data_IF_100303433274
#
_entry.id   IF_100303433274
#
_cell.length_a   1.000
_cell.length_b   1.000
_cell.length_c   1.000
_cell.angle_alpha   90.00
_cell.angle_beta   90.00
_cell.angle_gamma   90.00
#
_symmetry.space_group_name_H-M   'P 1'
#
loop_
_entity.id
_entity.type
_entity.pdbx_description
1 polymer ?
#
# COMPACT_ATOMS: atom_id res chain seq x y z
N UNK A 1 5.16 -29.59 16.72
CA UNK A 1 3.98 -29.51 15.25
C UNK A 1 4.60 -29.25 14.12
N UNK A 2 4.07 -29.86 13.15
CA UNK A 2 4.47 -29.36 11.77
C UNK A 2 4.12 -28.38 11.33
N UNK A 3 5.07 -27.32 11.23
CA UNK A 3 5.00 -26.00 10.42
C UNK A 3 4.49 -26.43 9.25
N UNK A 4 2.98 -25.69 9.33
CA UNK A 4 2.46 -25.44 8.40
C UNK A 4 2.88 -24.32 7.34
N UNK A 5 3.39 -24.62 6.28
CA UNK A 5 3.69 -23.71 5.71
C UNK A 5 3.00 -22.62 4.68
N UNK A 6 3.66 -21.74 5.16
CA UNK A 6 2.61 -20.12 4.86
C UNK A 6 2.04 -20.35 3.36
N UNK A 7 1.25 -20.68 3.13
CA UNK A 7 0.65 -21.08 1.90
C UNK A 7 -0.17 -19.98 1.97
N UNK A 8 -0.28 -18.42 1.23
CA UNK A 8 -1.01 -17.59 1.08
C UNK A 8 -1.83 -18.32 -0.28
N UNK A 9 -3.09 -17.92 -0.55
CA UNK A 9 -3.92 -18.82 -1.23
C UNK A 9 -3.23 -17.84 -2.88
N UNK A 10 -2.86 -18.72 -3.85
CA UNK A 10 -2.85 -18.24 -5.23
C UNK A 10 -4.42 -17.64 -5.80
N UNK A 11 -4.47 -16.65 -6.27
CA UNK A 11 -5.78 -16.05 -6.93
C UNK A 11 -5.99 -16.42 -7.95
N UNK A 12 -7.12 -16.62 -8.37
CA UNK A 12 -7.16 -16.38 -9.89
C UNK A 12 -7.32 -15.59 -10.47
N UNK A 13 -7.15 -14.20 -9.76
CA UNK A 13 -6.27 -13.15 -10.31
C UNK A 13 -4.83 -12.57 -10.45
N UNK A 14 -4.26 -14.30 -9.91
CA UNK A 14 -2.93 -13.13 -10.73
C UNK A 14 -2.62 -13.68 -11.29
N UNK A 15 -3.18 -14.57 -12.43
CA UNK A 15 -2.88 -15.57 -13.64
C UNK A 15 -2.98 -13.64 -14.82
N UNK A 16 -4.29 -13.34 -14.34
CA UNK A 16 -4.45 -11.65 -15.38
C UNK A 16 -3.79 -10.40 -15.09
N UNK A 17 -3.11 -10.30 -14.13
CA UNK A 17 -2.00 -9.10 -14.24
C UNK A 17 -0.86 -9.63 -14.37
N UNK A 18 -0.46 -8.21 -15.13
CA UNK A 18 1.14 -7.98 -15.11
C UNK A 18 1.91 -8.07 -13.69
N UNK A 19 3.02 -8.99 -13.79
CA UNK A 19 3.95 -9.37 -13.04
C UNK A 19 3.32 -10.73 -11.94
N UNK A 20 1.90 -11.46 -12.42
CA UNK A 20 1.83 -12.56 -11.83
C UNK A 20 1.30 -12.99 -10.32
N UNK A 21 1.17 -11.70 -9.39
CA UNK A 21 0.89 -11.63 -8.42
C UNK A 21 -0.38 -10.43 -7.97
N UNK A 22 -1.98 -10.17 -7.86
CA UNK A 22 -2.81 -9.35 -7.63
C UNK A 22 -2.88 -8.77 -6.24
N UNK A 23 -2.44 -7.94 -6.38
CA UNK A 23 -2.45 -6.52 -4.98
C UNK A 23 -3.32 -5.96 -4.65
N UNK A 24 -4.59 -5.76 -5.21
CA UNK A 24 -5.33 -4.71 -5.34
C UNK A 24 -6.45 -5.39 -3.77
N UNK A 25 -7.35 -6.13 -3.87
CA UNK A 25 -7.51 -7.17 -2.54
C UNK A 25 -7.60 -8.54 -2.81
N UNK A 26 -6.56 -8.56 -1.92
CA UNK A 26 -6.28 -9.61 -1.62
C UNK A 26 -6.70 -11.10 -0.49
N UNK A 27 -7.33 -10.73 0.14
CA UNK A 27 -8.28 -11.69 0.99
C UNK A 27 -9.47 -10.43 1.88
N UNK A 28 -9.73 -11.40 2.66
CA UNK A 28 -10.66 -10.33 3.44
C UNK A 28 -10.75 -8.83 4.56
N UNK A 29 -9.16 -8.82 4.61
CA UNK A 29 -8.57 -8.13 5.37
C UNK A 29 -7.92 -7.53 5.00
N UNK A 30 -7.02 -7.69 3.62
CA UNK A 30 -5.85 -7.31 3.71
C UNK A 30 -6.43 -6.62 1.75
N UNK A 31 -6.45 -5.36 1.53
CA UNK A 31 -6.77 -4.34 0.33
C UNK A 31 -5.64 -3.02 0.16
N UNK A 32 -5.80 -2.54 -0.98
CA UNK A 32 -4.90 -1.46 -0.92
C UNK A 32 -5.71 -0.26 -1.60
N UNK A 33 -6.48 0.86 -1.37
CA UNK A 33 -7.00 2.26 -1.72
C UNK A 33 -6.27 3.07 -2.38
N UNK A 34 -5.19 2.94 -2.35
CA UNK A 34 -4.07 4.06 -3.25
C UNK A 34 -3.99 4.56 -3.92
N UNK A 35 -4.27 3.77 -5.20
CA UNK A 35 -4.83 4.08 -6.50
C UNK A 35 -5.93 4.96 -6.38
N UNK A 36 -6.67 5.06 -5.34
CA UNK A 36 -8.42 5.49 -4.98
C UNK A 36 -8.18 6.96 -4.38
N UNK A 37 -6.95 7.23 -4.26
CA UNK A 37 -6.67 8.63 -3.18
C UNK A 37 -6.91 8.48 -1.83
N UNK A 38 -7.06 7.37 -1.43
CA UNK A 38 -7.54 7.02 -0.13
C UNK A 38 -6.17 7.30 1.21
N UNK A 39 -5.00 7.25 0.75
CA UNK A 39 -3.95 7.47 1.40
C UNK A 39 -2.85 9.11 1.39
N UNK A 40 -3.65 9.69 0.16
CA UNK A 40 -3.65 11.10 0.15
C UNK A 40 -4.19 12.14 0.78
N UNK A 41 -3.91 11.71 2.19
CA UNK A 41 -4.67 12.92 3.30
C UNK A 41 -3.56 13.32 4.05
N UNK A 42 -3.43 14.79 4.79
CA UNK A 42 -2.83 14.85 6.10
C UNK A 42 -3.45 13.72 7.16
N UNK A 43 -2.30 13.80 8.26
CA UNK A 43 -2.09 13.23 8.98
C UNK A 43 -3.13 11.90 9.14
N UNK A 44 -2.89 11.19 8.20
CA UNK A 44 -3.42 9.83 8.00
C UNK A 44 -3.17 8.77 9.23
N UNK A 45 -4.25 8.36 10.08
CA UNK A 45 -4.35 7.20 11.02
C UNK A 45 -5.08 6.19 10.55
N UNK A 46 -5.13 4.90 11.22
CA UNK A 46 -5.61 3.55 10.82
C UNK A 46 -6.94 4.03 11.22
N UNK A 47 -7.76 4.76 12.40
CA UNK A 47 -8.43 4.95 12.94
C UNK A 47 -9.49 5.70 12.01
N UNK A 48 -8.82 6.73 12.15
CA UNK A 48 -9.52 7.99 11.33
C UNK A 48 -9.83 7.99 9.92
N UNK A 49 -9.30 6.81 8.91
CA UNK A 49 -9.24 6.32 7.50
C UNK A 49 -10.68 5.25 7.74
N UNK A 50 -10.40 4.34 9.25
CA UNK A 50 -11.42 3.15 9.06
C UNK A 50 -12.72 4.14 9.28
N UNK A 51 -13.40 5.05 10.08
CA UNK A 51 -14.38 5.97 10.47
C UNK A 51 -14.75 6.51 8.99
N UNK A 52 -14.04 7.44 8.30
CA UNK A 52 -14.23 7.89 7.22
C UNK A 52 -15.12 6.94 6.24
N UNK A 53 -14.25 5.32 5.83
CA UNK A 53 -14.90 4.48 5.24
C UNK A 53 -15.86 3.73 5.15
N UNK A 54 -16.36 3.73 6.74
CA UNK A 54 -17.61 3.22 7.26
C UNK A 54 -18.38 4.39 6.99
N UNK A 55 -18.21 5.85 7.75
CA UNK A 55 -19.58 6.56 7.13
C UNK A 55 -19.65 6.84 6.08
N UNK A 56 -18.69 6.74 4.38
CA UNK A 56 -19.08 6.33 3.20
C UNK A 56 -19.88 5.73 3.23
N UNK A 57 -19.44 4.50 3.12
CA UNK A 57 -20.26 3.09 3.12
C UNK A 57 -21.84 3.16 3.48
N UNK A 58 -21.56 3.86 5.13
CA UNK A 58 -23.33 3.72 5.50
C UNK A 58 -24.51 5.16 4.69
N UNK A 59 -23.25 5.90 4.76
CA UNK A 59 -24.42 6.98 3.79
C UNK A 59 -24.68 6.41 2.07
N UNK A 60 -23.58 6.25 1.76
CA UNK A 60 -23.77 5.77 0.05
C UNK A 60 -24.58 4.34 0.12
N UNK A 61 -24.87 3.60 1.15
CA UNK A 61 -25.77 2.61 1.58
C UNK A 61 -27.77 3.31 1.55
N UNK A 62 -27.73 4.76 1.19
CA UNK A 62 -29.22 5.45 1.72
C UNK A 62 -29.32 5.82 0.09
N UNK A 63 -28.24 5.90 -0.78
CA UNK A 63 -28.72 6.60 -2.07
C UNK A 63 -28.95 6.19 -2.65
N UNK A 64 -30.13 6.06 -3.65
CA UNK A 64 -30.93 5.70 -4.56
C UNK A 64 -30.15 5.16 -5.99
N UNK A 65 -29.89 4.21 -6.42
CA UNK A 65 -28.92 3.59 -7.61
C UNK A 65 -29.73 4.31 -8.79
N UNK A 66 -29.69 5.75 -9.13
CA UNK A 66 -29.63 6.49 -9.79
C UNK A 66 -28.28 7.42 -10.23
N UNK A 67 -28.54 7.56 -11.31
CA UNK A 67 -27.53 8.43 -12.07
C UNK A 67 -27.42 9.73 -10.99
N UNK A 68 -28.27 10.72 -11.13
CA UNK A 68 -28.32 11.81 -10.22
C UNK A 68 -28.06 11.91 -9.12
N UNK A 69 -29.11 10.89 -8.06
CA UNK A 69 -28.61 10.63 -6.55
C UNK A 69 -26.61 10.30 -6.18
N UNK A 70 -26.06 9.42 -7.23
CA UNK A 70 -24.42 8.89 -7.11
C UNK A 70 -24.00 10.28 -7.16
N UNK A 71 -24.28 10.78 -8.36
CA UNK A 71 -23.22 12.05 -8.51
C UNK A 71 -23.66 13.03 -7.46
N UNK A 72 -24.96 13.62 -6.92
CA UNK A 72 -25.79 14.16 -5.85
C UNK A 72 -24.71 14.11 -4.96
N UNK A 73 -24.67 12.10 -4.19
CA UNK A 73 -23.19 11.81 -3.43
C UNK A 73 -21.84 12.18 -3.64
N UNK A 74 -21.25 11.91 -4.62
CA UNK A 74 -20.09 12.56 -5.09
C UNK A 74 -19.81 13.85 -4.87
N UNK A 75 -20.81 14.86 -5.57
CA UNK A 75 -20.55 16.19 -5.01
C UNK A 75 -20.40 16.77 -3.37
N UNK A 76 -21.34 16.31 -2.94
CA UNK A 76 -21.81 16.32 -1.51
C UNK A 76 -20.42 16.14 -0.31
N UNK A 77 -20.06 14.87 -0.47
CA UNK A 77 -18.92 13.86 -0.22
C UNK A 77 -17.21 15.11 -0.58
N UNK A 78 -17.27 15.22 -1.71
CA UNK A 78 -16.28 16.22 -2.12
C UNK A 78 -16.35 17.61 -1.00
N UNK A 79 -17.37 18.06 -1.31
CA UNK A 79 -17.18 19.18 -0.33
C UNK A 79 -16.79 19.22 0.99
N UNK A 80 -17.72 18.50 1.91
CA UNK A 80 -17.75 17.94 3.33
C UNK A 80 -15.90 17.82 3.54
N UNK A 81 -15.44 16.85 2.47
CA UNK A 81 -13.77 16.26 2.64
C UNK A 81 -12.94 17.29 2.42
N UNK A 82 -13.30 18.10 1.39
CA UNK A 82 -12.18 19.52 1.06
C UNK A 82 -11.24 18.70 -0.27
N UNK A 83 -10.49 19.64 -0.30
CA UNK A 83 -9.69 18.90 -1.52
C UNK A 83 -8.23 19.31 -1.27
N UNK A 84 -7.61 20.00 0.42
CA UNK A 84 -6.30 20.33 0.67
C UNK A 84 -5.95 18.87 0.89
N UNK A 85 -5.47 18.33 -0.20
CA UNK A 85 -4.35 16.56 -0.44
C UNK A 85 -2.97 17.44 -0.74
N UNK A 86 -2.46 16.42 0.12
CA UNK A 86 -0.97 16.88 0.03
C UNK A 86 -0.35 16.38 -1.25
N UNK A 87 -1.19 15.68 -2.27
CA UNK A 87 -0.66 16.01 -3.95
C UNK A 87 -2.05 16.39 -4.53
N UNK A 88 -2.18 17.95 -4.69
CA UNK A 88 -3.41 17.99 -5.43
C UNK A 88 -3.75 17.83 -6.73
N UNK A 89 -2.41 17.05 -7.68
CA UNK A 89 -3.57 16.88 -8.76
C UNK A 89 -3.86 15.43 -8.51
N UNK A 90 -3.82 14.75 -7.45
CA UNK A 90 -4.17 13.75 -7.37
C UNK A 90 -5.72 13.25 -6.99
N UNK A 91 -6.47 12.96 -8.05
CA UNK A 91 -8.13 12.47 -7.46
C UNK A 91 -8.15 11.73 -6.25
N UNK A 92 -8.71 12.03 -5.54
CA UNK A 92 -9.59 11.35 -4.19
C UNK A 92 -11.12 10.85 -4.30
N UNK A 93 -11.00 9.65 -4.76
CA UNK A 93 -12.35 9.19 -4.79
C UNK A 93 -13.23 9.01 -3.79
N UNK A 94 -14.23 9.54 -3.83
CA UNK A 94 -15.13 9.62 -2.39
C UNK A 94 -15.77 7.93 -2.52
N UNK A 95 -15.79 7.24 -3.37
CA UNK A 95 -16.60 6.16 -3.58
C UNK A 95 -15.80 4.57 -3.10
N UNK A 96 -14.22 4.93 -2.13
CA UNK A 96 -13.76 4.32 -1.69
C UNK A 96 -14.48 4.23 -0.36
N UNK A 97 -14.96 3.02 0.32
CA UNK A 97 -15.45 3.09 1.10
C UNK A 97 -15.21 1.53 1.54
N UNK A 98 -15.69 1.21 3.38
CA UNK A 98 -14.97 -0.09 4.11
C UNK A 98 -16.09 -1.03 3.52
N UNK A 99 -15.56 -2.67 3.49
CA UNK A 99 -16.53 -3.55 3.17
C UNK A 99 -16.25 -4.28 4.03
N UNK A 100 -16.99 -4.82 4.76
CA UNK A 100 -17.44 -5.30 6.47
C UNK A 100 -18.01 -6.39 6.26
N UNK A 101 -18.29 -8.12 5.09
CA UNK A 101 -19.00 -8.89 5.36
C UNK A 101 -18.16 -9.97 6.24
N UNK A 102 -17.23 -10.23 5.86
CA UNK A 102 -16.28 -11.27 6.02
C UNK A 102 -14.96 -10.73 6.83
N UNK A 103 -14.87 -9.14 7.07
CA UNK A 103 -13.79 -8.87 7.46
C UNK A 103 -13.74 -7.12 7.21
N UNK A 104 -12.67 -6.45 7.29
CA UNK A 104 -12.32 -5.00 6.80
C UNK A 104 -11.69 -4.67 5.48
N UNK A 105 -12.00 -4.38 5.10
CA UNK A 105 -10.87 -4.11 3.52
C UNK A 105 -11.43 -3.38 2.73
N UNK A 106 -11.19 -2.25 2.33
CA UNK A 106 -11.06 -1.35 1.30
C UNK A 106 -11.77 -1.91 0.08
N UNK A 107 -13.22 -1.07 -0.52
CA UNK A 107 -13.48 -1.30 -1.89
C UNK A 107 -14.48 -0.03 -2.65
N UNK A 108 -14.95 -0.55 -3.99
CA UNK A 108 -15.25 0.75 -4.45
C UNK A 108 -16.82 0.08 -4.25
N UNK A 109 -17.74 1.46 -3.76
CA UNK A 109 -18.91 1.60 -3.56
C UNK A 109 -20.28 1.43 -4.92
N UNK A 110 -19.32 1.74 -6.13
CA UNK A 110 -19.71 1.48 -7.53
C UNK A 110 -20.12 0.64 -8.00
N UNK A 111 -18.92 -0.32 -7.44
CA UNK A 111 -18.59 -1.91 -8.33
C UNK A 111 -19.71 -3.03 -8.32
N UNK A 112 -19.62 -3.36 -9.59
CA UNK A 112 -21.11 -3.95 -9.54
C UNK A 112 -21.51 -5.35 -8.66
N UNK A 113 -20.67 -5.77 -7.92
CA UNK A 113 -20.60 -6.69 -6.54
C UNK A 113 -20.99 -5.84 -5.68
N UNK A 114 -20.87 -4.80 -5.35
CA UNK A 114 -21.15 -3.84 -4.45
C UNK A 114 -22.93 -4.06 -3.80
N UNK A 115 -23.27 -4.05 -2.45
CA UNK A 115 -24.28 -4.06 -1.72
C UNK A 115 -25.40 -2.84 -2.45
N UNK A 116 -26.33 -3.38 -2.96
CA UNK A 116 -27.54 -2.79 -3.61
C UNK A 116 -27.12 -2.21 -5.03
N UNK A 117 -26.15 -2.63 -5.71
CA UNK A 117 -26.10 -2.45 -6.95
C UNK A 117 -26.72 -3.68 -8.12
N UNK A 118 -26.99 -4.67 -7.73
CA UNK A 118 -27.65 -5.61 -8.51
C UNK A 118 -26.96 -6.00 -9.44
N UNK A 119 -25.84 -5.82 -9.63
CA UNK A 119 -24.75 -6.20 -11.14
C UNK A 119 -24.22 -5.09 -12.20
N UNK A 120 -25.12 -3.88 -11.32
CA UNK A 120 -24.76 -2.51 -12.36
C UNK A 120 -23.00 -2.10 -12.17
N UNK A 121 -22.46 -2.14 -13.03
CA UNK A 121 -21.72 -1.03 -12.74
C UNK A 121 -21.62 0.20 -12.92
N UNK A 122 -21.73 0.56 -11.67
CA UNK A 122 -21.87 2.04 -11.59
C UNK A 122 -20.50 3.14 -11.92
N UNK A 123 -19.20 2.38 -11.78
CA UNK A 123 -17.88 3.07 -11.41
C UNK A 123 -17.57 3.97 -13.10
N UNK A 124 -18.66 3.82 -13.91
CA UNK A 124 -18.48 4.89 -15.11
C UNK A 124 -19.12 6.39 -14.28
N UNK A 125 -19.62 6.48 -13.19
CA UNK A 125 -19.63 7.56 -12.53
C UNK A 125 -19.19 8.26 -11.78
N UNK A 126 -17.90 7.27 -11.46
CA UNK A 126 -16.40 8.15 -10.75
C UNK A 126 -15.74 8.33 -11.79
N UNK A 127 -14.93 9.82 -11.30
CA UNK A 127 -13.45 10.21 -12.02
C UNK A 127 -13.04 9.48 -13.06
N UNK A 128 -12.45 8.42 -12.80
CA UNK A 128 -11.48 7.95 -13.14
C UNK A 128 -12.36 6.81 -14.27
N UNK A 129 -13.83 6.50 -14.26
CA UNK A 129 -14.56 5.52 -14.69
C UNK A 129 -14.59 4.21 -14.52
N UNK A 130 -15.04 3.24 -15.40
CA UNK A 130 -14.87 1.78 -14.90
C UNK A 130 -13.79 1.10 -15.67
N UNK A 131 -13.37 1.59 -16.93
CA UNK A 131 -12.56 1.08 -17.48
C UNK A 131 -10.70 1.78 -16.34
N UNK A 132 -10.92 2.53 -16.83
CA UNK A 132 -9.43 3.14 -15.40
C UNK A 132 -9.14 2.48 -14.72
N UNK A 133 -10.38 2.00 -13.70
CA UNK A 133 -10.19 1.25 -12.48
C UNK A 133 -10.49 -0.05 -12.78
N UNK A 134 -10.46 -0.44 -13.67
CA UNK A 134 -10.51 -2.29 -14.58
C UNK A 134 -9.23 -2.45 -14.90
N UNK A 135 -8.29 -1.81 -15.12
CA UNK A 135 -7.32 -1.77 -16.09
C UNK A 135 -6.11 -1.14 -15.81
N UNK A 136 -5.59 -0.29 -14.80
CA UNK A 136 -4.56 0.58 -14.23
C UNK A 136 -4.31 -0.61 -12.86
N UNK A 137 -2.90 -0.98 -13.08
CA UNK A 137 -2.40 -1.64 -12.02
C UNK A 137 -1.20 -0.08 -11.82
N UNK A 138 -0.98 -0.22 -10.48
CA UNK A 138 0.17 0.99 -9.93
C UNK A 138 1.79 -0.11 -10.52
N UNK A 139 2.72 1.09 -10.06
CA UNK A 139 4.42 0.63 -10.76
C UNK A 139 4.42 -1.32 -10.01
N UNK A 140 4.29 -0.99 -8.82
CA UNK A 140 4.39 -2.08 -7.82
C UNK A 140 4.03 -3.77 -8.60
N UNK A 141 2.90 -3.88 -9.79
CA UNK A 141 2.92 -4.87 -10.50
C UNK A 141 4.02 -5.34 -11.14
N UNK A 142 4.76 -4.18 -12.16
CA UNK A 142 5.22 -4.29 -12.88
C UNK A 142 7.04 -4.25 -12.33
N UNK A 143 7.45 -3.44 -11.23
CA UNK A 143 8.25 -3.02 -10.94
C UNK A 143 9.24 -3.99 -10.33
N UNK A 144 8.10 -4.85 -9.10
CA UNK A 144 8.26 -5.34 -8.27
C UNK A 144 8.66 -6.74 -8.37
N UNK A 145 9.49 -7.49 -8.11
CA UNK A 145 9.58 -9.29 -8.40
C UNK A 145 8.28 -9.75 -7.57
N UNK A 146 7.65 -10.51 -8.56
CA UNK A 146 6.70 -11.67 -7.79
C UNK A 146 6.60 -12.26 -6.68
N UNK A 147 8.16 -12.67 -6.32
CA UNK A 147 8.80 -13.65 -4.72
C UNK A 147 8.48 -12.53 -3.83
N UNK A 148 8.57 -11.17 -3.91
CA UNK A 148 8.57 -9.99 -3.03
C UNK A 148 7.07 -9.62 -2.88
N UNK A 149 6.29 -9.39 -3.92
CA UNK A 149 5.04 -9.43 -4.11
C UNK A 149 4.40 -10.40 -3.13
N UNK A 150 4.23 -11.74 -2.74
CA UNK A 150 4.33 -12.76 -1.79
C UNK A 150 4.31 -12.75 -0.73
N UNK A 151 5.54 -12.01 -0.12
CA UNK A 151 6.19 -11.71 1.24
C UNK A 151 5.93 -10.37 1.53
N UNK A 152 5.44 -9.66 0.86
CA UNK A 152 4.21 -8.15 1.68
C UNK A 152 3.15 -8.61 1.81
N UNK A 153 1.97 -9.44 0.81
CA UNK A 153 1.03 -10.13 0.90
C UNK A 153 0.95 -11.02 2.04
N UNK A 154 1.78 -11.75 2.38
CA UNK A 154 1.92 -12.73 3.49
C UNK A 154 1.86 -12.16 4.79
N UNK A 155 2.90 -10.64 4.46
CA UNK A 155 3.79 -10.01 6.15
C UNK A 155 2.40 -9.42 6.51
N UNK A 156 1.67 -8.52 5.97
CA UNK A 156 0.73 -7.20 6.15
C UNK A 156 -0.46 -7.81 6.56
N UNK A 157 -0.92 -7.29 7.39
CA UNK A 157 -2.50 -8.39 7.95
C UNK A 157 -3.44 -7.55 8.12
N UNK A 158 -3.37 -6.10 7.02
CA UNK A 158 -4.70 -5.27 7.32
C UNK A 158 -4.11 -4.53 5.78
N UNK A 159 -5.62 -3.67 5.34
CA UNK A 159 -5.50 -2.91 4.68
C UNK A 159 -5.03 -1.69 4.61
N UNK A 160 -4.55 -1.06 6.04
CA UNK A 160 -4.04 0.34 6.37
C UNK A 160 -2.18 0.17 6.30
N UNK A 161 -1.71 -0.88 6.63
CA UNK A 161 -0.62 -1.23 6.53
C UNK A 161 0.09 -1.77 5.01
N UNK A 162 -1.06 -2.35 4.48
CA UNK A 162 -0.71 -2.97 3.44
C UNK A 162 -0.96 -1.72 2.30
N UNK A 163 -1.83 -1.15 2.67
CA UNK A 163 -1.95 0.10 1.18
C UNK A 163 -0.91 0.99 1.37
N UNK A 164 -0.37 1.37 2.75
CA UNK A 164 0.37 2.36 2.57
C UNK A 164 2.17 2.02 2.16
N UNK A 165 2.02 0.38 2.31
CA UNK A 165 2.98 -0.28 2.09
C UNK A 165 3.55 -0.73 0.49
N UNK A 166 2.37 -1.36 -0.07
CA UNK A 166 2.74 -1.62 -0.95
C UNK A 166 3.10 -0.90 -2.97
N UNK A 167 2.35 0.37 -2.55
CA UNK A 167 3.04 0.78 -3.47
C UNK A 167 4.16 0.97 -3.30
N UNK A 168 4.99 1.27 -2.48
CA UNK A 168 6.60 2.12 -1.99
C UNK A 168 7.15 0.76 -2.94
N UNK A 169 7.36 0.30 -4.27
CA UNK A 169 8.44 -0.68 -4.51
C UNK A 169 9.56 -0.57 -4.77
N UNK A 170 10.04 0.83 -4.72
CA UNK A 170 11.21 0.98 -4.90
C UNK A 170 11.65 0.59 -2.90
N UNK A 171 10.92 1.39 -2.16
CA UNK A 171 11.30 1.33 -0.91
C UNK A 171 11.79 -0.73 -0.90
N UNK A 172 10.47 -1.09 -0.98
CA UNK A 172 10.42 -2.39 -0.87
C UNK A 172 11.29 -3.66 -1.81
N UNK A 173 11.81 -2.81 -2.85
CA UNK A 173 12.72 -3.24 -3.55
C UNK A 173 14.55 -3.07 -2.99
N UNK A 174 14.21 -2.03 -2.39
CA UNK A 174 15.82 -1.73 -1.71
C UNK A 174 15.97 -2.20 -0.50
N UNK A 175 15.11 -2.53 0.58
CA UNK A 175 14.74 -3.63 1.61
C UNK A 175 15.30 -4.87 1.70
N UNK A 176 14.08 -5.36 0.53
CA UNK A 176 14.46 -6.66 0.36
C UNK A 176 15.57 -7.75 -0.37
N UNK A 177 16.33 -6.53 -1.31
CA UNK A 177 17.60 -6.14 -1.87
C UNK A 177 19.09 -6.31 -0.94
N UNK A 178 18.90 -5.57 -0.30
CA UNK A 178 19.81 -5.33 1.12
C UNK A 178 20.12 -6.16 1.90
N UNK A 179 18.88 -6.98 2.12
CA UNK A 179 18.56 -8.49 2.88
C UNK A 179 19.07 -9.33 2.93
N UNK A 180 18.79 -9.44 1.40
CA UNK A 180 19.14 -10.81 0.29
C UNK A 180 20.85 -10.62 0.45
N UNK A 181 21.24 -9.58 -0.45
CA UNK A 181 22.90 -9.10 -0.33
C UNK A 181 23.61 -9.60 1.27
N UNK A 182 23.24 -9.59 2.53
CA UNK A 182 23.81 -10.15 3.66
C UNK A 182 23.54 -11.13 3.46
N UNK A 183 22.35 -11.84 3.63
CA UNK A 183 22.18 -13.25 3.39
C UNK A 183 22.84 -14.10 2.55
N UNK A 184 23.26 -13.44 1.19
CA UNK A 184 23.94 -14.05 0.09
C UNK A 184 22.91 -14.94 -0.60
N UNK A 185 21.75 -15.05 -0.11
CA UNK A 185 20.56 -15.73 -1.34
C UNK A 185 19.46 -14.88 -1.04
N UNK A 186 18.54 -15.64 -2.09
CA UNK A 186 17.18 -15.30 -1.92
C UNK A 186 16.39 -15.83 -0.70
N UNK A 187 15.22 -14.94 -1.03
CA UNK A 187 14.34 -15.06 0.20
C UNK A 187 12.94 -15.09 -0.75
N UNK A 188 11.88 -16.22 -0.17
CA UNK A 188 10.72 -15.77 -0.82
C UNK A 188 9.75 -16.73 0.64
N UNK A 189 8.28 -16.44 0.14
CA UNK A 189 7.46 -17.72 1.23
C UNK A 189 7.77 -19.03 1.36
N UNK A 190 8.57 -19.72 -0.04
CA UNK A 190 8.83 -21.08 0.17
C UNK A 190 9.85 -21.50 1.81
N UNK A 191 11.03 -20.34 1.66
CA UNK A 191 12.15 -20.73 2.38
C UNK A 191 11.52 -19.73 4.07
N UNK A 192 10.66 -18.99 4.22
CA UNK A 192 10.72 -18.13 5.42
C UNK A 192 10.13 -19.30 6.68
N UNK A 193 9.99 -19.18 7.58
CA UNK A 193 9.15 -19.46 8.48
C UNK A 193 8.47 -18.53 9.44
N UNK A 194 7.53 -18.52 10.06
CA UNK A 194 6.22 -17.48 10.56
C UNK A 194 7.32 -16.45 11.29
N UNK A 195 8.12 -16.83 11.95
CA UNK A 195 8.52 -15.73 12.72
C UNK A 195 9.84 -15.01 11.74
N UNK A 196 10.57 -15.41 10.64
CA UNK A 196 11.24 -14.57 9.95
C UNK A 196 10.39 -13.73 8.82
N UNK A 197 9.24 -14.27 8.70
CA UNK A 197 8.59 -13.67 7.77
C UNK A 197 7.80 -12.32 8.50
N UNK A 198 7.62 -12.50 9.95
CA UNK A 198 7.45 -11.48 10.98
C UNK A 198 8.49 -10.18 11.28
N UNK A 199 9.64 -10.88 10.69
CA UNK A 199 10.87 -9.76 10.92
C UNK A 199 10.60 -9.27 9.67
N UNK A 200 10.92 -9.64 8.72
CA UNK A 200 10.29 -9.26 7.24
C UNK A 200 9.27 -8.46 7.61
N UNK A 201 8.44 -8.39 8.23
CA UNK A 201 7.02 -7.56 7.85
C UNK A 201 7.32 -6.11 8.71
N UNK A 202 8.08 -6.43 9.78
CA UNK A 202 8.74 -5.58 10.47
C UNK A 202 9.68 -4.43 10.39
N UNK A 203 10.35 -4.89 9.02
CA UNK A 203 11.54 -4.09 8.65
C UNK A 203 10.88 -3.14 7.65
N UNK A 204 9.65 -3.57 6.88
CA UNK A 204 8.99 -2.85 6.13
C UNK A 204 7.88 -1.86 7.15
N UNK A 205 7.45 -2.19 8.26
CA UNK A 205 6.87 -1.06 8.91
C UNK A 205 7.39 -0.09 9.19
N UNK A 206 9.01 0.10 8.99
CA UNK A 206 9.50 1.18 9.32
C UNK A 206 9.20 2.50 8.28
N UNK A 207 8.74 1.92 7.28
CA UNK A 207 7.95 3.15 5.95
C UNK A 207 6.88 4.05 6.92
N UNK A 208 6.39 3.58 8.06
CA UNK A 208 5.17 4.42 8.64
C UNK A 208 5.08 4.98 9.86
N UNK A 209 6.60 4.78 10.42
CA UNK A 209 6.91 5.12 11.70
C UNK A 209 8.23 6.28 11.89
N UNK A 210 8.66 6.31 10.44
CA UNK A 210 10.21 6.71 10.37
C UNK A 210 10.74 7.75 11.11
N UNK A 211 11.30 7.95 12.09
CA UNK A 211 11.54 8.78 12.81
C UNK A 211 12.09 9.88 12.04
N UNK A 212 12.88 10.11 11.23
CA UNK A 212 13.96 10.92 10.42
C UNK A 212 13.47 11.53 9.46
N UNK A 213 12.08 11.51 9.31
CA UNK A 213 11.10 12.44 7.77
C UNK A 213 10.46 13.29 8.77
N UNK A 214 10.29 14.71 7.59
CA UNK A 214 9.86 15.88 7.96
C UNK A 214 8.16 15.14 8.27
N UNK A 215 7.73 15.46 9.46
CA UNK A 215 6.54 14.92 9.73
C UNK A 215 5.32 15.39 9.50
N UNK A 216 5.30 16.60 8.41
CA UNK A 216 3.88 17.20 7.36
C UNK A 216 4.56 16.42 6.11
N UNK A 217 5.52 15.57 5.96
CA UNK A 217 5.56 14.86 4.65
C UNK A 217 4.36 14.15 4.19
N UNK A 218 3.75 13.87 2.80
CA UNK A 218 3.18 12.64 2.93
C UNK A 218 3.39 10.95 3.20
N UNK A 219 2.82 10.43 3.57
CA UNK A 219 3.04 8.90 4.28
C UNK A 219 3.18 8.31 2.46
N UNK A 220 2.32 8.51 1.89
CA UNK A 220 2.23 7.78 0.30
C UNK A 220 2.45 8.58 -0.41
N UNK A 221 3.08 8.36 -1.76
CA UNK A 221 3.75 8.98 -2.78
C UNK A 221 3.62 8.21 -4.45
N UNK A 222 3.64 7.18 -4.17
CA UNK A 222 3.74 6.01 -5.32
C UNK A 222 2.39 5.69 -6.04
N UNK A 223 1.63 6.52 -5.93
CA UNK A 223 -0.02 6.26 -6.62
C UNK A 223 -0.39 5.75 -7.67
N UNK A 224 0.50 6.40 -8.83
CA UNK A 224 1.25 6.28 -10.19
C UNK A 224 1.90 6.90 -10.29
N UNK A 225 2.23 6.42 -11.93
CA UNK A 225 3.87 6.88 -12.16
C UNK A 225 3.98 8.60 -12.93
N UNK A 226 3.13 8.94 -12.13
CA UNK A 226 3.38 10.67 -12.25
C UNK A 226 4.63 11.04 -12.05
N UNK A 227 4.65 12.55 -12.83
CA UNK A 227 6.29 13.02 -12.64
C UNK A 227 6.91 13.50 -11.81
N UNK A 228 6.47 13.21 -10.40
CA UNK A 228 6.67 14.13 -9.66
C UNK A 228 6.69 12.76 -8.27
N UNK A 229 7.07 11.54 -8.65
CA UNK A 229 7.60 10.50 -7.52
C UNK A 229 9.13 10.52 -7.33
N UNK A 230 10.05 11.21 -7.78
CA UNK A 230 11.45 11.63 -7.34
C UNK A 230 11.37 12.29 -6.09
N UNK A 231 12.26 11.83 -5.17
CA UNK A 231 12.38 12.28 -3.53
C UNK A 231 14.29 12.56 -4.00
N UNK A 232 14.17 13.19 -3.07
CA UNK A 232 15.57 14.32 -3.00
C UNK A 232 16.56 12.75 -2.52
N UNK A 233 17.63 13.09 -3.00
CA UNK A 233 18.74 12.45 -2.30
C UNK A 233 19.20 12.40 -1.35
N UNK A 234 19.38 11.62 -0.31
CA UNK A 234 19.94 11.71 1.12
C UNK A 234 21.28 10.90 1.30
N UNK A 235 22.39 11.71 1.13
CA UNK A 235 23.63 11.50 1.12
C UNK A 235 24.04 11.11 2.78
N UNK A 236 23.95 9.98 2.99
CA UNK A 236 24.89 9.48 4.12
C UNK A 236 26.24 9.32 4.09
N UNK A 237 26.88 9.71 3.18
CA UNK A 237 28.56 9.46 3.08
C UNK A 237 28.58 8.11 1.99
N UNK A 238 30.01 8.21 0.94
CA UNK A 238 30.83 7.77 -0.03
C UNK A 238 30.92 6.27 0.44
N UNK A 239 30.94 5.88 2.27
CA UNK A 239 31.03 4.47 2.60
C UNK A 239 29.36 3.79 2.37
N UNK A 240 28.20 4.31 2.19
CA UNK A 240 27.23 3.36 2.69
C UNK A 240 26.58 2.49 1.60
N UNK A 241 26.17 1.82 1.96
CA UNK A 241 25.58 0.31 0.62
C UNK A 241 24.84 1.46 -0.02
N UNK A 242 24.59 1.39 -1.13
CA UNK A 242 23.64 1.98 -2.35
C UNK A 242 21.91 1.28 -2.40
N UNK A 243 21.91 0.33 -1.31
CA UNK A 243 20.59 -0.08 -1.18
C UNK A 243 20.13 0.44 -0.32
N UNK A 244 20.90 1.24 1.17
CA UNK A 244 20.49 1.61 2.05
C UNK A 244 20.54 3.04 1.82
N UNK A 245 21.37 3.48 1.07
CA UNK A 245 20.99 4.95 0.62
C UNK A 245 19.60 5.29 -0.46
N UNK A 246 19.16 4.08 -1.83
CA UNK A 246 18.18 4.29 -1.90
C UNK A 246 16.61 4.23 -0.69
N UNK A 247 17.10 3.32 0.12
CA UNK A 247 15.72 3.16 1.65
C UNK A 247 16.06 4.19 1.98
N UNK A 248 17.30 5.15 2.83
CA UNK A 248 16.71 6.66 3.37
C UNK A 248 16.01 7.27 2.45
N UNK A 249 16.31 7.98 1.00
CA UNK A 249 15.71 8.22 0.19
C UNK A 249 13.94 7.62 0.08
N UNK A 250 13.24 6.34 -0.32
CA UNK A 250 12.46 6.12 -0.25
C UNK A 250 11.66 6.04 1.30
N UNK A 251 11.95 6.81 2.38
CA UNK A 251 11.84 6.74 3.09
C UNK A 251 11.81 8.36 3.86
N UNK A 252 12.30 9.48 2.74
CA UNK A 252 12.30 10.57 3.10
C UNK A 252 12.82 11.02 3.83
N UNK A 253 13.94 10.85 4.06
CA UNK A 253 14.84 10.89 5.38
C UNK A 253 15.66 12.36 4.79
N UNK A 254 15.52 13.41 5.93
CA UNK A 254 16.13 14.52 5.72
C UNK A 254 17.42 14.10 6.18
N UNK A 255 18.19 14.97 4.99
CA UNK A 255 19.29 15.09 5.23
C UNK A 255 20.92 15.47 6.19
N UNK A 256 20.12 16.20 7.39
CA UNK A 256 20.59 16.11 8.48
C UNK A 256 20.73 14.88 9.49
N UNK A 257 19.83 14.07 9.44
CA UNK A 257 19.40 12.75 9.78
C UNK A 257 20.46 11.46 9.00
N UNK A 258 20.46 11.46 7.98
CA UNK A 258 21.05 10.45 6.83
C UNK A 258 21.97 9.81 7.78
N UNK A 259 22.91 9.83 8.72
CA UNK A 259 24.20 9.10 8.77
C UNK A 259 23.49 8.33 10.30
N UNK A 260 22.97 8.60 10.87
CA UNK A 260 22.18 8.38 12.21
C UNK A 260 20.93 6.75 11.23
N UNK A 261 20.04 7.68 10.86
CA UNK A 261 19.48 6.51 10.03
C UNK A 261 19.53 5.80 9.18
N UNK A 262 21.01 5.89 8.41
CA UNK A 262 21.53 4.18 8.01
C UNK A 262 22.59 3.48 8.70
N UNK A 263 22.21 3.90 10.24
CA UNK A 263 23.40 2.92 11.17
C UNK A 263 21.91 2.35 11.55
N UNK A 264 20.67 2.79 11.92
CA UNK A 264 19.19 1.94 12.15
C UNK A 264 18.68 1.24 11.32
N UNK A 265 19.25 1.38 10.04
CA UNK A 265 18.50 0.57 8.48
C UNK A 265 19.68 -0.58 8.58
N UNK A 266 21.24 -0.46 9.13
CA UNK A 266 21.84 -1.33 9.05
C UNK A 266 21.07 -2.47 10.61
N UNK A 267 21.16 -1.85 11.43
CA UNK A 267 20.82 -2.58 13.00
C UNK A 267 19.54 -3.36 12.38
N UNK A 268 18.58 -2.98 11.64
CA UNK A 268 17.63 -3.34 11.51
C UNK A 268 17.05 -4.86 10.43
N UNK A 269 18.39 -4.61 9.40
CA UNK A 269 18.47 -5.16 8.49
C UNK A 269 19.25 -6.72 8.96
N UNK A 270 20.38 -6.61 9.88
CA UNK A 270 21.14 -7.64 10.57
C UNK A 270 20.20 -8.05 11.68
N UNK A 271 19.38 -7.13 12.57
CA UNK A 271 18.11 -7.99 12.92
C UNK A 271 17.46 -9.05 12.54
N UNK A 272 16.94 -8.75 10.88
CA UNK A 272 16.30 -9.39 10.29
C UNK A 272 16.42 -10.40 9.78
N UNK A 273 17.79 -10.58 8.97
CA UNK A 273 18.98 -11.29 8.60
C UNK A 273 19.51 -12.65 9.61
N UNK A 274 19.49 -12.35 10.97
CA UNK A 274 19.45 -12.99 12.39
C UNK A 274 18.05 -13.92 12.44
N UNK A 275 17.06 -13.31 12.26
CA UNK A 275 15.84 -13.93 12.25
C UNK A 275 15.31 -15.05 10.97
N UNK A 276 16.04 -14.61 9.62
CA UNK A 276 15.89 -15.48 8.87
C UNK A 276 17.03 -16.79 8.79
N UNK A 277 18.46 -16.36 9.83
CA UNK A 277 19.55 -17.03 9.42
C UNK A 277 19.35 -18.48 10.59
N UNK A 278 18.41 -18.53 12.01
CA UNK A 278 17.69 -19.66 12.58
C UNK A 278 17.33 -20.08 11.94
#
# INVERSE_FOLDING_TARGET
MPHMKITMPILSEDEQVRGGVYLCQVGNRISCGSCCGLYNLRGVTREGLRQLLLQRAAEFAKVPRKIDAILGFALDRSVLEGQDHPVPEFHHCVFAGMITNDGERIGCMLHPLAAGNCGVDWRGLSFYGGAACRLYFCPTYAELEPRWKLLVRAGLEDWFEYGLIIPEHRFIAAALGALEARLQRTIGLSVLSDHSLTAVARLLRTRLDWPFRNPDAPLAWNFFSTRLTDRPECDAGPSIDPLIGRMLRELDTLPKHAREAAMLLEELLARTASAIGK
#
